data_IF_456457826874
#
_entry.id   IF_456457826874
#
_cell.length_a   1.000
_cell.length_b   1.000
_cell.length_c   1.000
_cell.angle_alpha   90.00
_cell.angle_beta   90.00
_cell.angle_gamma   90.00
#
_symmetry.space_group_name_H-M   'P 1'
#
loop_
_entity.id
_entity.type
_entity.pdbx_description
1 polymer ?
#
# COMPACT_ATOMS: atom_id res chain seq x y z
N UNK A 1 5.41 12.23 -4.84
CA UNK A 1 3.94 12.58 -5.70
C UNK A 1 3.39 11.64 -6.45
N UNK A 2 2.74 10.98 -5.99
CA UNK A 2 1.67 9.33 -7.38
C UNK A 2 0.70 9.42 -6.61
N UNK A 3 0.20 9.44 -5.33
CA UNK A 3 -1.01 8.53 -4.95
C UNK A 3 -2.43 9.50 -5.49
N UNK A 4 -2.19 10.93 -5.08
CA UNK A 4 -2.97 11.17 -4.60
C UNK A 4 -4.05 12.31 -5.36
N UNK A 5 -2.91 12.84 -6.70
CA UNK A 5 -3.04 13.75 -7.67
C UNK A 5 -3.99 13.02 -9.59
N UNK A 6 -3.25 11.45 -9.57
CA UNK A 6 -3.44 10.60 -10.77
C UNK A 6 -5.23 10.38 -10.17
N UNK A 7 -5.43 9.81 -9.03
CA UNK A 7 -6.55 8.86 -8.32
C UNK A 7 -7.80 9.83 -8.30
N UNK A 8 -7.96 11.05 -7.91
CA UNK A 8 -8.98 11.86 -8.08
C UNK A 8 -9.39 12.36 -9.22
N UNK A 9 -8.46 12.65 -10.57
CA UNK A 9 -8.75 12.96 -11.95
C UNK A 9 -9.30 10.69 -12.42
N UNK A 10 -8.49 9.98 -11.78
CA UNK A 10 -9.04 8.72 -12.24
C UNK A 10 -10.38 8.02 -11.73
N UNK A 11 -10.64 8.52 -10.41
CA UNK A 11 -12.03 7.66 -9.60
C UNK A 11 -13.20 8.42 -9.86
N UNK A 12 -12.95 9.93 -10.77
CA UNK A 12 -14.36 10.54 -11.54
C UNK A 12 -14.30 9.32 -12.73
N UNK A 13 -13.47 8.90 -13.51
CA UNK A 13 -13.20 8.29 -14.49
C UNK A 13 -13.83 6.52 -14.16
N UNK A 14 -13.30 6.26 -12.95
CA UNK A 14 -13.51 4.85 -13.01
C UNK A 14 -13.43 3.90 -11.34
N UNK A 15 -15.05 4.39 -11.12
CA UNK A 15 -15.90 3.93 -10.22
C UNK A 15 -15.86 2.78 -9.71
N UNK A 16 -14.55 2.05 -9.89
CA UNK A 16 -14.57 0.29 -9.25
C UNK A 16 -14.04 -0.04 -8.24
N UNK A 17 -13.98 -1.40 -7.52
CA UNK A 17 -12.87 -1.05 -6.59
C UNK A 17 -12.06 -1.96 -6.81
N UNK A 18 -12.06 -2.49 -8.19
CA UNK A 18 -10.77 -3.28 -9.15
C UNK A 18 -10.08 -2.58 -9.29
N UNK A 19 -10.28 -1.23 -9.75
CA UNK A 19 -9.32 -0.40 -9.75
C UNK A 19 -8.24 0.07 -8.61
N UNK A 20 -8.75 -0.12 -7.43
CA UNK A 20 -8.33 0.52 -5.94
C UNK A 20 -7.42 -0.65 -5.60
N UNK A 21 -7.58 -2.01 -5.61
CA UNK A 21 -6.76 -3.19 -5.49
C UNK A 21 -6.35 -2.94 -6.38
N UNK A 22 -6.05 -3.02 -7.80
CA UNK A 22 -4.71 -3.30 -8.52
C UNK A 22 -3.93 -2.11 -8.29
N UNK A 23 -4.32 -0.95 -7.92
CA UNK A 23 -3.38 0.07 -7.65
C UNK A 23 -2.64 0.13 -6.34
N UNK A 24 -3.14 -0.69 -5.80
CA UNK A 24 -2.60 -0.68 -4.08
C UNK A 24 -1.42 -1.65 -3.99
N UNK A 25 -1.89 -3.07 -4.83
CA UNK A 25 -1.05 -4.04 -5.41
C UNK A 25 0.24 -3.90 -5.81
N UNK A 26 0.33 -2.50 -6.85
CA UNK A 26 1.23 -2.33 -7.75
C UNK A 26 2.05 -1.06 -7.10
N UNK A 27 1.20 -0.30 -6.40
CA UNK A 27 2.27 0.54 -5.12
C UNK A 27 2.80 -0.60 -3.87
N UNK A 28 2.11 -1.81 -4.03
CA UNK A 28 3.40 -2.38 -2.81
C UNK A 28 4.37 -2.89 -3.07
N UNK A 29 3.84 -3.61 -4.43
CA UNK A 29 5.16 -4.49 -5.13
C UNK A 29 6.49 -2.72 -5.31
N UNK A 30 6.09 -1.71 -6.20
CA UNK A 30 6.81 -1.06 -5.64
C UNK A 30 8.08 -0.90 -4.68
N UNK A 31 7.42 -0.67 -3.49
CA UNK A 31 7.86 0.13 -2.38
C UNK A 31 8.64 -1.12 -1.70
N UNK A 32 8.01 -2.41 -1.53
CA UNK A 32 9.03 -3.53 -1.37
C UNK A 32 10.00 -3.96 -2.05
N UNK A 33 10.05 -3.91 -3.47
CA UNK A 33 11.20 -3.70 -4.48
C UNK A 33 11.86 -2.82 -3.73
N UNK A 34 11.64 -1.60 -3.97
CA UNK A 34 12.52 -0.40 -3.27
C UNK A 34 13.44 -0.21 -2.22
N UNK A 35 12.68 -0.98 -1.09
CA UNK A 35 13.02 -1.80 0.36
C UNK A 35 13.99 -2.57 0.33
N UNK A 36 13.85 -3.72 -0.46
CA UNK A 36 14.36 -4.99 -0.81
C UNK A 36 15.90 -4.48 -1.73
N UNK A 37 15.54 -4.08 -2.48
CA UNK A 37 16.98 -3.83 -3.39
C UNK A 37 18.53 -3.83 -2.61
N UNK A 38 18.61 -2.93 -1.59
CA UNK A 38 19.52 -2.36 -0.93
C UNK A 38 19.97 -3.27 0.03
N UNK A 39 19.70 -4.51 0.58
CA UNK A 39 19.58 -5.55 1.68
C UNK A 39 20.36 -6.75 1.02
N UNK A 40 21.35 -6.71 1.81
CA UNK A 40 22.32 -8.26 1.46
C UNK A 40 22.76 -8.89 2.62
N UNK A 41 22.62 -8.21 4.19
CA UNK A 41 22.72 -8.47 5.35
C UNK A 41 21.72 -8.69 5.83
N UNK A 42 21.38 -9.29 7.14
CA UNK A 42 20.53 -9.03 8.03
C UNK A 42 20.01 -7.90 8.90
N UNK A 43 21.47 -6.97 9.14
CA UNK A 43 20.53 -5.65 9.49
C UNK A 43 19.98 -4.92 8.08
N UNK A 44 20.39 -4.86 7.17
CA UNK A 44 19.95 -3.97 5.74
C UNK A 44 18.67 -4.62 5.73
N UNK A 45 18.51 -5.74 5.62
CA UNK A 45 17.02 -6.35 5.79
C UNK A 45 16.15 -6.47 6.89
N UNK A 46 16.34 -6.04 7.82
CA UNK A 46 15.70 -5.46 9.22
C UNK A 46 15.68 -3.75 8.91
N UNK A 47 16.74 -3.07 8.12
CA UNK A 47 16.46 -1.68 8.02
C UNK A 47 15.58 -1.60 7.02
N UNK A 48 15.79 -2.38 5.89
CA UNK A 48 14.44 -2.46 4.72
C UNK A 48 13.16 -2.87 5.07
N UNK A 49 13.30 -3.16 6.30
CA UNK A 49 12.22 -3.75 6.80
C UNK A 49 11.16 -2.80 7.65
N UNK A 50 11.83 -1.50 8.13
CA UNK A 50 11.89 -0.58 9.01
C UNK A 50 11.00 -0.03 8.07
N UNK A 51 11.92 0.62 6.83
CA UNK A 51 11.49 1.60 5.96
C UNK A 51 9.98 1.11 4.95
N UNK A 52 9.94 0.20 5.45
CA UNK A 52 8.79 -0.04 4.22
C UNK A 52 7.58 -0.22 5.06
N UNK A 53 7.84 -0.70 6.69
CA UNK A 53 6.48 -0.30 7.28
C UNK A 53 6.49 1.10 8.15
N UNK A 54 7.42 2.18 7.80
CA UNK A 54 7.05 3.75 7.66
C UNK A 54 6.40 3.39 6.53
N UNK A 55 6.79 3.51 5.02
CA UNK A 55 5.69 3.65 3.84
C UNK A 55 4.27 3.28 4.06
N UNK A 56 4.15 1.98 4.16
CA UNK A 56 2.78 1.36 4.95
C UNK A 56 1.91 2.34 6.10
N UNK A 57 3.07 2.86 6.99
CA UNK A 57 2.36 3.40 7.94
C UNK A 57 1.41 5.19 7.61
N UNK A 58 2.83 5.32 6.64
CA UNK A 58 2.48 6.83 5.89
C UNK A 58 1.01 6.90 4.86
N UNK A 59 1.32 5.43 4.21
CA UNK A 59 -0.12 5.54 3.01
C UNK A 59 -1.35 4.83 3.87
N UNK A 60 -1.35 4.46 4.86
CA UNK A 60 -2.79 4.34 5.58
C UNK A 60 -3.18 5.27 6.21
N UNK A 61 -2.25 6.03 6.83
CA UNK A 61 -2.71 7.54 7.68
C UNK A 61 -3.16 8.39 6.55
N UNK A 62 -3.11 8.84 5.21
CA UNK A 62 -3.19 9.33 3.98
C UNK A 62 -4.63 8.80 3.64
N UNK A 63 -4.58 6.68 3.10
CA UNK A 63 -5.47 6.65 3.17
C UNK A 63 -7.29 6.73 4.04
N UNK A 64 -6.67 6.87 5.14
CA UNK A 64 -7.85 7.26 6.27
C UNK A 64 -7.90 8.87 6.21
N UNK A 65 -7.04 9.78 6.29
CA UNK A 65 -7.31 11.16 6.68
C UNK A 65 -7.48 11.93 5.71
N UNK A 66 -7.01 11.81 4.16
CA UNK A 66 -7.35 12.39 3.45
C UNK A 66 -8.18 11.62 1.89
N UNK A 67 -8.12 10.60 1.79
CA UNK A 67 -8.75 9.54 0.83
C UNK A 67 -10.52 9.50 1.69
N UNK A 68 -10.56 8.69 2.48
CA UNK A 68 -11.38 8.15 3.30
C UNK A 68 -12.84 8.64 2.38
N UNK A 69 -13.09 9.77 3.26
CA UNK A 69 -14.28 10.59 3.43
C UNK A 69 -14.61 11.11 2.03
N UNK A 70 -13.61 11.20 0.97
CA UNK A 70 -14.04 11.97 -0.27
C UNK A 70 -14.55 10.53 -1.07
N UNK A 71 -13.75 9.69 -1.05
CA UNK A 71 -14.50 8.43 -1.89
C UNK A 71 -15.05 7.91 -1.35
N UNK A 72 -15.69 7.78 0.03
CA UNK A 72 -17.26 7.42 0.65
C UNK A 72 -18.04 8.17 -0.07
N UNK A 73 -18.32 9.55 0.30
CA UNK A 73 -18.66 10.42 -0.61
C UNK A 73 -19.44 10.09 -1.90
N UNK A 74 -18.32 9.95 -2.58
CA UNK A 74 -18.32 9.30 -4.02
C UNK A 74 -18.73 8.91 -4.63
N UNK A 75 -18.60 7.33 -4.02
CA UNK A 75 -19.27 5.77 -4.18
C UNK A 75 -19.64 5.57 -3.24
N UNK A 76 -19.84 5.37 -1.71
CA UNK A 76 -20.41 4.70 -0.81
C UNK A 76 -19.16 3.92 -0.61
N UNK A 77 -17.84 3.52 -0.71
CA UNK A 77 -16.86 2.37 -0.51
C UNK A 77 -16.28 3.32 0.90
N UNK A 78 -15.91 3.02 1.63
CA UNK A 78 -14.53 3.43 2.70
C UNK A 78 -13.26 2.32 2.53
N UNK A 79 -12.53 3.54 1.29
CA UNK A 79 -11.20 3.35 0.76
C UNK A 79 -10.09 3.09 1.86
N UNK A 80 -10.37 3.57 3.15
CA UNK A 80 -9.54 3.11 4.02
C UNK A 80 -9.90 1.63 4.58
N UNK A 81 -10.62 0.75 4.25
CA UNK A 81 -10.77 -0.32 4.83
C UNK A 81 -10.26 -1.33 3.53
N UNK A 82 -10.71 -1.09 2.58
CA UNK A 82 -9.90 -1.46 1.23
C UNK A 82 -8.80 -1.66 1.30
N UNK A 83 -7.87 -0.44 1.47
CA UNK A 83 -6.81 -0.04 1.36
C UNK A 83 -5.60 -1.23 2.11
N UNK A 84 -6.34 -1.06 3.47
CA UNK A 84 -5.78 -1.44 5.08
C UNK A 84 -5.54 -3.14 4.75
N UNK A 85 -6.65 -3.58 4.89
CA UNK A 85 -6.72 -5.15 4.41
C UNK A 85 -5.84 -5.47 3.25
N UNK A 86 -5.96 -4.99 2.21
CA UNK A 86 -4.91 -5.54 1.10
C UNK A 86 -3.22 -5.14 1.27
N UNK A 87 -3.42 -4.03 1.83
CA UNK A 87 -1.75 -3.72 2.75
C UNK A 87 -1.21 -5.08 3.52
N UNK A 88 -2.20 -4.99 4.62
CA UNK A 88 -2.06 -6.36 6.00
C UNK A 88 -1.83 -7.55 5.17
N UNK A 89 -2.51 -7.89 4.26
CA UNK A 89 -2.02 -9.39 2.95
C UNK A 89 -1.35 -9.19 2.93
N UNK A 90 -0.81 -8.28 2.27
CA UNK A 90 0.46 -8.10 1.22
C UNK A 90 1.91 -8.61 2.03
N UNK A 91 1.80 -7.71 3.24
CA UNK A 91 3.17 -7.68 4.29
C UNK A 91 3.08 -9.05 4.62
N UNK A 92 1.56 -9.62 5.10
CA UNK A 92 1.71 -11.20 5.76
C UNK A 92 1.84 -12.24 4.50
N UNK A 93 2.24 -12.01 3.72
CA UNK A 93 2.51 -12.86 2.90
C UNK A 93 3.74 -12.96 2.39
N UNK A 94 4.46 -11.92 2.59
CA UNK A 94 6.04 -11.87 2.29
C UNK A 94 6.56 -12.02 3.38
N UNK A 95 6.53 -11.63 4.90
CA UNK A 95 6.75 -12.14 5.85
C UNK A 95 6.99 -13.43 6.13
N UNK A 96 5.90 -14.15 5.48
CA UNK A 96 5.45 -15.65 5.67
C UNK A 96 6.52 -16.33 4.86
N UNK A 97 6.90 -15.83 3.10
CA UNK A 97 8.06 -16.30 2.82
C UNK A 97 9.58 -16.20 3.24
N UNK A 98 9.95 -14.57 3.79
CA UNK A 98 10.77 -14.53 4.77
C UNK A 98 11.32 -15.22 5.96
N UNK A 99 9.67 -16.18 6.08
CA UNK A 99 10.63 -16.86 7.19
C UNK A 99 10.66 -18.33 7.10
N UNK A 100 10.14 -19.15 6.18
CA UNK A 100 10.22 -20.12 4.74
C UNK A 100 11.74 -20.29 4.49
N UNK A 101 12.21 -18.97 3.78
CA UNK A 101 13.66 -19.01 3.00
C UNK A 101 14.66 -19.48 4.12
N UNK A 102 14.73 -19.67 5.98
CA UNK A 102 15.55 -19.48 6.23
C UNK A 102 15.45 -21.17 6.86
#
# INVERSE_FOLDING_TARGET
MTIAFSFIAFALLSSSPLTVKKSNVEWYDRVYTNCKAHAKGEEESLQGLIELCNQLNSDIYKAYHNYNVLFEEMTGVHYFQVTYKQMEKALSVDMKKGLEDE
#
